data_IF_051681577286
#
_entry.id   IF_051681577286
#
_cell.length_a   1.000
_cell.length_b   1.000
_cell.length_c   1.000
_cell.angle_alpha   90.00
_cell.angle_beta   90.00
_cell.angle_gamma   90.00
#
_symmetry.space_group_name_H-M   'P 1'
#
loop_
_entity.id
_entity.type
_entity.pdbx_description
1 polymer ?
#
# COMPACT_ATOMS: atom_id res chain seq x y z
N UNK A 1 -18.80 1.63 -9.17
CA UNK A 1 -17.08 1.43 -9.23
C UNK A 1 -17.21 2.44 -8.07
N UNK A 2 -16.21 2.01 -6.42
CA UNK A 2 -15.86 2.83 -5.79
C UNK A 2 -15.09 3.75 -6.02
N UNK A 3 -15.06 4.81 -5.81
CA UNK A 3 -13.92 5.74 -5.91
C UNK A 3 -12.46 5.42 -5.11
N UNK A 4 -11.24 5.69 -5.98
CA UNK A 4 -9.81 5.29 -5.69
C UNK A 4 -9.71 6.76 -4.82
N UNK A 5 -9.50 6.27 -3.33
CA UNK A 5 -8.98 7.56 -2.87
C UNK A 5 -7.53 8.04 -2.83
N UNK A 6 -7.44 9.24 -2.15
CA UNK A 6 -5.92 9.66 -2.61
C UNK A 6 -5.36 8.99 -1.66
N UNK A 7 -3.78 9.08 -1.69
CA UNK A 7 -3.13 8.74 -0.52
C UNK A 7 -2.94 9.38 0.53
N UNK A 8 -2.77 9.17 1.81
CA UNK A 8 -2.86 9.69 3.19
C UNK A 8 -1.81 9.34 4.08
N UNK A 9 -1.23 10.06 5.07
CA UNK A 9 -0.53 9.53 6.30
C UNK A 9 -1.02 7.72 7.02
N UNK A 10 -2.40 7.93 6.82
CA UNK A 10 -3.21 6.42 7.50
C UNK A 10 -3.49 5.88 6.02
N UNK A 11 -3.49 6.07 5.02
CA UNK A 11 -3.96 5.22 3.66
C UNK A 11 -2.46 5.48 2.73
N UNK A 12 -1.37 4.67 3.51
CA UNK A 12 -0.27 4.28 2.80
C UNK A 12 -0.05 3.17 1.69
N UNK A 13 -0.99 2.18 1.79
CA UNK A 13 -0.92 1.09 0.73
C UNK A 13 -2.66 0.58 0.61
N UNK A 14 -2.51 -0.02 -0.79
CA UNK A 14 -3.96 -0.39 -0.94
C UNK A 14 -3.89 -1.75 -1.28
N UNK A 15 -4.85 -2.90 -0.83
CA UNK A 15 -4.88 -4.14 -1.33
C UNK A 15 -6.27 -4.19 -2.24
N UNK A 16 -5.95 -4.85 -3.77
CA UNK A 16 -7.10 -4.91 -4.52
C UNK A 16 -7.22 -6.87 -4.90
N UNK A 17 -8.37 -7.39 -3.84
CA UNK A 17 -8.55 -8.83 -4.17
C UNK A 17 -10.31 -9.13 -4.75
N UNK A 18 -10.21 -9.78 -6.03
CA UNK A 18 -11.41 -9.82 -6.39
C UNK A 18 -12.06 -8.66 -6.93
N UNK A 19 -11.61 -7.53 -7.05
CA UNK A 19 -12.52 -5.97 -6.82
C UNK A 19 -12.80 -5.55 -6.12
N UNK A 20 -12.80 -6.13 -4.38
CA UNK A 20 -12.05 -5.23 -3.89
C UNK A 20 -11.22 -4.64 -2.95
N UNK A 21 -11.19 -3.59 -3.26
CA UNK A 21 -10.01 -2.60 -2.30
C UNK A 21 -10.36 -2.11 -0.95
N UNK A 22 -9.11 -2.39 -0.20
CA UNK A 22 -8.96 -2.08 1.12
C UNK A 22 -7.44 -0.94 1.16
N UNK A 23 -8.03 -0.13 2.63
CA UNK A 23 -6.94 0.87 2.59
C UNK A 23 -6.19 0.23 3.76
N UNK A 24 -4.47 0.76 4.08
CA UNK A 24 -4.33 0.39 5.01
C UNK A 24 -2.74 0.92 5.73
N UNK A 25 -2.86 1.66 6.68
CA UNK A 25 -1.34 2.23 7.00
C UNK A 25 -0.20 1.52 7.11
N UNK A 26 -0.07 -0.45 7.72
CA UNK A 26 0.69 -1.19 8.12
C UNK A 26 1.31 -1.81 6.85
N UNK A 27 2.50 -2.01 6.29
CA UNK A 27 3.14 -2.66 5.67
C UNK A 27 2.84 -4.30 5.61
N UNK A 28 2.68 -4.70 6.84
CA UNK A 28 3.17 -6.57 6.98
C UNK A 28 1.14 -6.46 6.78
N UNK A 29 0.45 -6.31 7.14
CA UNK A 29 -1.29 -6.36 6.96
C UNK A 29 -1.83 -6.19 5.45
N UNK A 30 -1.20 -5.14 4.72
CA UNK A 30 -1.69 -5.00 3.38
C UNK A 30 -0.77 -5.91 2.84
N UNK A 31 0.44 -6.19 2.81
CA UNK A 31 0.83 -7.96 2.16
C UNK A 31 -0.07 -8.99 2.33
N UNK A 32 -0.29 -9.29 3.64
CA UNK A 32 -0.95 -10.25 3.81
C UNK A 32 -2.42 -10.58 3.22
N UNK A 33 -3.41 -8.79 3.25
CA UNK A 33 -4.61 -8.59 2.57
C UNK A 33 -4.70 -8.81 0.90
N UNK A 34 -3.17 -8.49 0.32
CA UNK A 34 -3.01 -8.69 -1.29
C UNK A 34 -2.81 -9.86 -1.15
N UNK A 35 -2.62 -10.94 -0.52
CA UNK A 35 -2.23 -12.15 -1.35
C UNK A 35 -3.00 -12.79 -2.21
N UNK A 36 -2.72 -13.13 -3.51
CA UNK A 36 -3.59 -13.67 -4.52
C UNK A 36 -4.47 -12.28 -4.83
N UNK A 37 -3.61 -11.46 -4.60
CA UNK A 37 -4.46 -9.92 -5.19
C UNK A 37 -3.50 -8.83 -6.01
N UNK A 38 -3.56 -7.75 -6.03
CA UNK A 38 -2.18 -6.85 -6.24
C UNK A 38 -2.21 -5.57 -4.99
N UNK A 39 -0.96 -5.54 -4.06
CA UNK A 39 -0.68 -4.36 -3.70
C UNK A 39 -0.30 -3.03 -4.28
N UNK A 40 -0.96 -1.94 -3.90
CA UNK A 40 -0.71 -0.93 -3.62
C UNK A 40 0.29 -0.19 -2.97
N UNK A 41 1.34 0.81 -3.23
CA UNK A 41 1.53 1.79 -2.37
C UNK A 41 1.41 3.29 -2.64
N UNK A 42 1.20 3.89 -2.10
CA UNK A 42 1.20 5.69 -1.83
C UNK A 42 2.83 6.25 -2.69
N UNK A 43 2.48 7.15 -3.89
CA UNK A 43 3.41 7.70 -4.77
C UNK A 43 2.81 8.87 -4.84
N UNK A 44 3.90 9.93 -5.03
CA UNK A 44 3.09 12.00 -5.17
C UNK A 44 1.89 12.17 -5.78
N UNK A 45 1.85 11.09 -6.97
CA UNK A 45 0.43 11.58 -7.68
C UNK A 45 -0.45 10.67 -7.70
N UNK A 46 -0.49 9.49 -6.44
CA UNK A 46 -1.82 8.73 -6.26
C UNK A 46 -1.13 7.27 -6.23
N UNK A 47 -1.52 6.48 -6.57
CA UNK A 47 -0.96 5.22 -6.35
C UNK A 47 -0.16 4.23 -7.21
N UNK A 48 0.23 3.19 -6.83
CA UNK A 48 1.50 2.78 -7.76
C UNK A 48 1.44 1.10 -7.57
N UNK A 49 1.31 -0.01 -8.61
CA UNK A 49 1.54 -1.43 -7.77
C UNK A 49 2.96 -1.60 -9.20
N UNK A 50 3.60 -0.77 -9.52
CA UNK A 50 5.15 -1.57 -9.68
C UNK A 50 6.11 -2.13 -8.30
N UNK A 51 6.34 -3.19 -8.71
CA UNK A 51 6.93 -4.24 -7.71
C UNK A 51 8.30 -3.33 -7.67
N UNK A 52 8.99 -2.52 -8.33
CA UNK A 52 9.95 -1.84 -7.83
C UNK A 52 9.52 -0.74 -6.30
N UNK A 53 9.01 -0.11 -7.00
CA UNK A 53 8.34 0.96 -6.61
C UNK A 53 7.83 0.36 -5.06
N UNK A 54 6.76 -0.94 -4.64
CA UNK A 54 6.05 -1.73 -4.22
C UNK A 54 7.57 -1.82 -2.76
N UNK A 55 8.75 -2.40 -3.50
CA UNK A 55 9.44 -2.75 -2.46
C UNK A 55 10.29 -1.75 -1.95
N UNK A 56 10.84 -0.73 -2.58
CA UNK A 56 11.40 0.50 -1.98
C UNK A 56 10.85 1.12 -1.08
N UNK A 57 9.26 1.18 -1.62
CA UNK A 57 8.32 1.96 -0.21
C UNK A 57 8.13 1.25 1.04
N UNK A 58 8.06 -0.41 1.19
CA UNK A 58 7.69 -1.24 2.47
C UNK A 58 8.75 -0.92 2.88
N UNK A 59 10.58 -1.08 2.18
CA UNK A 59 11.47 -0.76 2.97
C UNK A 59 12.04 0.63 3.11
N UNK A 60 11.79 1.71 2.82
CA UNK A 60 11.18 3.09 3.80
C UNK A 60 10.53 3.22 4.73
N UNK A 61 9.59 2.45 4.88
CA UNK A 61 7.99 2.43 6.03
C UNK A 61 8.97 1.54 7.18
N UNK A 62 9.22 1.00 6.63
CA UNK A 62 10.04 -0.24 7.37
C UNK A 62 11.08 0.55 8.23
N UNK A 63 12.00 1.03 7.96
CA UNK A 63 13.08 1.38 7.95
C UNK A 63 12.73 2.38 9.36
N UNK A 64 12.03 3.58 9.06
CA UNK A 64 11.30 4.71 9.62
C UNK A 64 10.61 4.21 10.98
N UNK A 65 10.16 3.23 10.70
CA UNK A 65 9.19 2.12 12.30
C UNK A 65 10.51 1.68 13.24
N UNK A 66 11.40 1.40 12.59
CA UNK A 66 12.55 1.38 13.66
C UNK A 66 12.85 2.20 14.31
N UNK A 67 13.29 3.57 14.28
CA UNK A 67 13.53 4.75 15.03
C UNK A 67 12.86 5.42 16.04
N UNK A 68 11.34 4.77 16.23
CA UNK A 68 10.12 5.69 17.45
C UNK A 68 10.49 4.39 18.59
#
# INVERSE_FOLDING_TARGET
>A
MTDILYPTKTRRFMSETAGVRRYHRDPVRATAAARGGVLWVAVSKGWSCNPDRVASFIAIVNRQGRVS
#
